data_IF_322596440196
#
_entry.id   IF_322596440196
#
_cell.length_a   1.000
_cell.length_b   1.000
_cell.length_c   1.000
_cell.angle_alpha   90.00
_cell.angle_beta   90.00
_cell.angle_gamma   90.00
#
_symmetry.space_group_name_H-M   'P 1'
#
loop_
_entity.id
_entity.type
_entity.pdbx_description
1 polymer ?
#
# COMPACT_ATOMS: atom_id res chain seq x y z
N UNK A 1 -27.48 -1.58 4.03
CA UNK A 1 -27.46 -3.03 3.11
C UNK A 1 -27.45 -3.54 1.54
N UNK A 2 -27.19 -4.16 1.03
CA UNK A 2 -26.90 -4.40 -0.42
C UNK A 2 -28.57 -4.59 -0.50
N UNK A 3 -29.26 -3.77 -0.83
CA UNK A 3 -30.58 -4.23 -1.26
C UNK A 3 -30.81 -4.66 -2.44
N UNK A 4 -31.80 -6.23 -2.45
CA UNK A 4 -31.68 -6.84 -3.54
C UNK A 4 -30.23 -7.57 -4.07
N UNK A 5 -28.95 -7.86 -3.21
CA UNK A 5 -28.04 -9.13 -3.18
C UNK A 5 -27.86 -10.20 -2.76
N UNK A 6 -28.27 -11.60 -2.61
CA UNK A 6 -28.35 -12.63 -1.55
C UNK A 6 -27.00 -13.80 -2.18
N UNK A 7 -26.89 -14.61 -1.49
CA UNK A 7 -25.42 -15.71 -1.70
C UNK A 7 -24.81 -15.72 -0.50
N UNK A 8 -23.78 -16.47 -1.09
CA UNK A 8 -22.87 -17.53 -0.13
C UNK A 8 -21.61 -16.09 0.57
N UNK A 9 -21.45 -15.28 -0.90
CA UNK A 9 -20.31 -14.38 -0.73
C UNK A 9 -20.54 -13.54 0.50
N UNK A 10 -22.12 -12.85 0.14
CA UNK A 10 -22.67 -12.09 0.90
C UNK A 10 -23.07 -12.48 2.39
N UNK A 11 -23.29 -13.70 2.78
CA UNK A 11 -23.43 -14.58 3.91
C UNK A 11 -21.85 -14.02 4.92
N UNK A 12 -20.48 -14.98 3.78
CA UNK A 12 -19.12 -14.86 4.68
C UNK A 12 -19.02 -13.26 4.73
N UNK A 13 -19.55 -12.73 4.04
CA UNK A 13 -18.78 -10.68 3.99
C UNK A 13 -19.47 -10.75 5.42
N UNK A 14 -20.88 -10.68 5.56
CA UNK A 14 -21.59 -10.44 6.76
C UNK A 14 -21.05 -11.19 8.39
N UNK A 15 -20.39 -12.36 8.21
CA UNK A 15 -19.65 -13.24 8.99
C UNK A 15 -18.43 -13.09 9.65
N UNK A 16 -17.49 -12.41 8.41
CA UNK A 16 -16.35 -11.72 8.98
C UNK A 16 -16.69 -10.20 9.02
N UNK A 17 -17.57 -9.80 9.10
CA UNK A 17 -17.74 -8.20 9.38
C UNK A 17 -17.99 -8.02 10.67
N UNK A 18 -18.48 -9.18 11.68
CA UNK A 18 -18.16 -9.83 12.82
C UNK A 18 -17.22 -9.33 13.70
N UNK A 19 -16.09 -9.83 13.02
CA UNK A 19 -14.92 -9.68 13.73
C UNK A 19 -14.21 -8.70 13.89
N UNK A 20 -13.44 -8.26 15.03
CA UNK A 20 -13.00 -6.40 15.40
C UNK A 20 -12.25 -5.90 14.30
N UNK A 21 -11.89 -7.17 14.00
CA UNK A 21 -10.63 -7.16 12.69
C UNK A 21 -11.06 -6.23 11.54
N UNK A 22 -12.16 -6.59 11.02
CA UNK A 22 -12.81 -6.27 9.74
C UNK A 22 -14.08 -5.81 9.75
N UNK A 23 -14.62 -4.58 10.77
CA UNK A 23 -15.57 -4.05 10.98
C UNK A 23 -16.23 -3.15 10.09
N UNK A 24 -15.22 -2.66 8.93
CA UNK A 24 -15.47 -1.60 8.21
C UNK A 24 -14.86 -1.40 6.84
N UNK A 25 -16.22 -2.05 6.19
CA UNK A 25 -15.45 -2.49 4.52
C UNK A 25 -16.21 -1.09 3.93
N UNK A 26 -16.24 -0.75 2.67
CA UNK A 26 -16.69 -0.49 1.68
C UNK A 26 -16.73 -1.54 0.80
N UNK A 27 -18.29 -1.94 -0.22
CA UNK A 27 -18.56 -2.61 -0.31
C UNK A 27 -19.18 -2.40 -1.82
N UNK A 28 -19.36 -3.06 -3.13
CA UNK A 28 -19.29 -2.78 -4.38
C UNK A 28 -19.80 -4.07 -4.49
N UNK A 29 -21.08 -4.42 -5.37
CA UNK A 29 -21.44 -5.14 -6.32
C UNK A 29 -21.76 -5.15 -7.65
N UNK A 30 -21.95 -5.94 -8.79
CA UNK A 30 -22.38 -5.36 -9.57
C UNK A 30 -23.89 -6.00 -10.42
N UNK A 31 -24.72 -5.49 -10.06
CA UNK A 31 -26.06 -5.87 -10.41
C UNK A 31 -27.08 -6.57 -8.93
N UNK A 32 -27.83 -6.44 -9.28
CA UNK A 32 -29.36 -7.39 -8.27
C UNK A 32 -28.77 -9.27 -8.68
N UNK A 33 -29.08 -9.91 -7.32
CA UNK A 33 -29.13 -11.15 -7.63
C UNK A 33 -28.02 -12.08 -6.64
N UNK A 34 -27.69 -13.40 -6.89
CA UNK A 34 -26.68 -14.28 -6.07
C UNK A 34 -25.55 -13.79 -6.54
N UNK A 35 -24.68 -13.29 -5.49
CA UNK A 35 -23.09 -13.25 -5.37
C UNK A 35 -22.46 -14.91 -4.55
N UNK A 36 -21.74 -15.86 -5.27
CA UNK A 36 -20.93 -16.47 -5.02
C UNK A 36 -19.55 -16.57 -4.91
N UNK A 37 -19.03 -15.30 -5.51
CA UNK A 37 -17.43 -15.04 -5.19
C UNK A 37 -16.93 -13.77 -4.57
N UNK A 38 -16.59 -13.89 -3.36
CA UNK A 38 -16.27 -12.67 -2.71
C UNK A 38 -14.88 -12.32 -2.76
N UNK A 39 -14.15 -10.80 -3.05
CA UNK A 39 -13.27 -10.41 -3.66
C UNK A 39 -13.10 -9.23 -2.62
N UNK A 40 -12.02 -9.22 -1.76
CA UNK A 40 -11.42 -8.67 -0.75
C UNK A 40 -10.11 -7.76 -0.42
N UNK A 41 -10.02 -6.61 -0.70
CA UNK A 41 -9.10 -5.82 -0.91
C UNK A 41 -8.66 -5.16 0.07
N UNK A 42 -7.03 -5.40 0.88
CA UNK A 42 -7.18 -4.48 1.98
C UNK A 42 -5.77 -3.74 1.82
N UNK A 43 -6.38 -2.36 2.43
CA UNK A 43 -5.29 -1.49 2.02
C UNK A 43 -3.89 -1.23 2.64
N UNK A 44 -2.62 -0.89 2.16
CA UNK A 44 -1.85 -1.48 2.79
C UNK A 44 -1.04 0.26 2.49
N UNK A 45 -0.19 0.64 3.33
CA UNK A 45 1.04 1.54 3.56
C UNK A 45 2.46 0.89 3.33
N UNK A 46 3.29 1.08 1.97
CA UNK A 46 4.58 0.44 1.83
C UNK A 46 5.73 0.87 2.77
N UNK A 47 6.42 0.49 3.25
CA UNK A 47 8.46 0.90 3.62
C UNK A 47 8.41 1.51 2.44
N UNK A 48 8.81 2.37 2.52
CA UNK A 48 9.66 3.03 1.36
C UNK A 48 11.73 2.80 1.81
N UNK A 49 11.87 3.01 0.52
CA UNK A 49 13.50 2.89 0.19
C UNK A 49 14.56 4.19 0.27
N UNK A 50 13.62 4.91 0.66
CA UNK A 50 14.66 6.24 0.37
C UNK A 50 13.83 7.27 1.29
N UNK A 51 14.23 8.24 1.70
CA UNK A 51 13.27 9.59 1.99
C UNK A 51 13.76 9.40 3.92
N UNK A 52 13.43 10.09 4.75
CA UNK A 52 13.35 10.76 6.41
C UNK A 52 11.82 10.65 6.62
N UNK A 53 11.84 9.87 7.60
CA UNK A 53 10.41 9.65 8.23
C UNK A 53 10.77 9.44 10.01
N UNK A 54 9.99 9.97 10.47
CA UNK A 54 9.80 10.50 11.94
C UNK A 54 9.76 9.45 12.77
N UNK A 55 9.80 9.16 13.80
CA UNK A 55 9.82 8.17 15.05
C UNK A 55 8.15 7.32 14.80
N UNK A 56 7.12 8.24 14.87
CA UNK A 56 5.94 7.84 15.19
C UNK A 56 5.29 7.36 13.69
N UNK A 57 6.21 7.72 12.81
CA UNK A 57 5.75 7.29 10.83
C UNK A 57 5.46 6.04 10.99
N UNK A 58 6.94 5.73 11.43
CA UNK A 58 7.63 4.45 11.03
C UNK A 58 6.69 3.40 12.68
N UNK A 59 6.28 4.14 13.42
CA UNK A 59 5.39 3.55 14.62
C UNK A 59 3.82 3.20 13.65
N UNK A 60 3.33 4.08 12.98
CA UNK A 60 2.36 4.06 12.30
C UNK A 60 2.21 2.50 10.99
N UNK A 61 3.37 2.72 10.60
CA UNK A 61 3.82 1.63 9.50
C UNK A 61 3.76 0.35 9.82
N UNK A 62 4.22 -0.05 10.83
CA UNK A 62 4.41 -1.12 11.60
C UNK A 62 3.19 -1.06 12.43
N UNK A 63 2.08 -0.52 12.52
CA UNK A 63 0.83 -0.52 13.40
C UNK A 63 -0.26 -1.26 11.94
N UNK A 64 0.17 -0.47 11.04
CA UNK A 64 -0.54 -0.94 9.94
C UNK A 64 -0.52 -2.54 9.39
N UNK A 65 0.83 -2.47 9.23
CA UNK A 65 1.44 -4.26 8.88
C UNK A 65 0.90 -5.22 10.00
N UNK A 66 0.73 -4.39 11.35
CA UNK A 66 0.28 -5.89 11.95
C UNK A 66 -0.95 -6.01 12.21
N UNK A 67 -1.93 -4.81 11.95
CA UNK A 67 -3.41 -5.18 11.31
C UNK A 67 -3.51 -5.82 10.43
N UNK A 68 -2.80 -5.94 9.30
CA UNK A 68 -3.08 -6.54 8.27
C UNK A 68 -2.20 -8.20 8.24
N UNK A 69 -1.46 -8.36 9.25
CA UNK A 69 -0.97 -10.15 9.74
C UNK A 69 -2.59 -10.49 10.47
N UNK A 70 -2.92 -9.67 11.29
CA UNK A 70 -4.32 -9.81 12.19
C UNK A 70 -5.58 -10.24 11.39
N UNK A 71 -5.51 -9.53 10.49
CA UNK A 71 -6.77 -9.93 9.21
C UNK A 71 -6.46 -11.00 8.55
N UNK A 72 -5.19 -11.28 7.92
CA UNK A 72 -4.71 -12.57 7.25
C UNK A 72 -4.89 -13.44 7.77
N UNK A 73 -4.47 -13.51 9.11
CA UNK A 73 -4.10 -14.70 9.58
C UNK A 73 -5.62 -14.69 10.19
N UNK A 74 -6.96 -14.09 10.78
CA UNK A 74 -8.53 -14.20 10.85
C UNK A 74 -8.83 -14.68 9.48
N UNK A 75 -8.52 -14.53 8.40
CA UNK A 75 -9.12 -15.02 7.47
C UNK A 75 -8.71 -16.37 6.62
N UNK A 76 -7.28 -16.41 6.89
CA UNK A 76 -6.69 -17.69 7.00
C UNK A 76 -6.86 -18.54 7.81
N UNK A 77 -7.55 -18.58 8.55
CA UNK A 77 -8.29 -19.43 10.30
C UNK A 77 -9.64 -19.72 9.95
N UNK A 78 -10.32 -18.35 9.94
CA UNK A 78 -11.95 -18.72 9.45
C UNK A 78 -12.12 -18.98 8.29
N UNK A 79 -11.96 -18.71 7.16
CA UNK A 79 -12.37 -18.79 6.02
C UNK A 79 -11.14 -19.54 5.08
N UNK A 80 -10.25 -20.12 5.73
CA UNK A 80 -9.30 -20.99 4.95
C UNK A 80 -8.80 -20.35 3.81
N UNK A 81 -7.98 -18.98 3.99
CA UNK A 81 -7.86 -18.26 2.67
C UNK A 81 -6.32 -18.85 2.79
N UNK A 82 -5.36 -19.10 2.01
CA UNK A 82 -4.29 -19.30 2.54
C UNK A 82 -3.41 -18.81 1.19
N UNK A 83 -3.78 -18.30 0.21
CA UNK A 83 -2.95 -17.36 -0.83
C UNK A 83 -3.48 -15.97 -1.10
N UNK A 84 -2.76 -15.09 -0.50
CA UNK A 84 -3.05 -13.19 -0.41
C UNK A 84 -2.33 -12.70 -2.07
N UNK A 85 -2.73 -12.17 -2.58
CA UNK A 85 -2.54 -10.93 -3.81
C UNK A 85 -1.72 -9.77 -2.63
N UNK A 86 -0.33 -9.73 -3.36
CA UNK A 86 0.53 -8.95 -3.14
C UNK A 86 0.71 -8.16 -3.87
N UNK A 87 0.81 -6.58 -3.69
CA UNK A 87 1.46 -5.48 -4.44
C UNK A 87 3.03 -5.49 -4.80
N UNK A 88 3.64 -5.73 -5.45
CA UNK A 88 4.82 -5.50 -5.91
C UNK A 88 5.61 -6.92 -6.05
N UNK A 89 4.65 -7.95 -6.10
CA UNK A 89 5.12 -9.11 -6.79
C UNK A 89 4.39 -9.47 -7.99
N UNK A 90 5.08 -9.64 -9.45
CA UNK A 90 4.70 -9.89 -10.83
C UNK A 90 5.33 -11.21 -11.32
N UNK A 91 5.90 -12.53 -10.10
CA UNK A 91 5.97 -13.64 -10.53
C UNK A 91 4.99 -14.36 -11.96
N UNK A 92 5.14 -15.67 -12.41
CA UNK A 92 4.15 -16.43 -12.52
C UNK A 92 3.32 -17.46 -12.15
N UNK A 93 3.54 -17.59 -10.73
CA UNK A 93 2.54 -18.41 -9.80
C UNK A 93 2.29 -18.03 -8.21
N UNK A 94 2.65 -19.32 -7.05
CA UNK A 94 2.59 -18.92 -6.00
C UNK A 94 3.86 -18.87 -5.66
N UNK A 95 3.86 -17.73 -4.38
CA UNK A 95 5.48 -17.45 -4.08
C UNK A 95 5.37 -17.25 -2.61
N UNK A 96 6.26 -17.22 -2.17
CA UNK A 96 6.99 -17.26 -0.68
C UNK A 96 8.11 -16.24 -0.32
N UNK A 97 8.34 -15.06 0.35
CA UNK A 97 9.27 -14.48 0.75
C UNK A 97 10.52 -15.97 1.17
N UNK A 98 11.46 -15.39 1.21
CA UNK A 98 13.07 -15.93 0.95
C UNK A 98 13.33 -16.48 2.60
N UNK A 99 13.32 -17.92 2.57
CA UNK A 99 13.63 -19.10 3.44
C UNK A 99 14.08 -18.33 4.42
N UNK A 100 15.10 -17.47 4.96
CA UNK A 100 16.45 -16.91 5.74
C UNK A 100 15.68 -15.72 6.23
N UNK A 101 14.39 -15.07 5.38
CA UNK A 101 14.12 -13.36 6.17
C UNK A 101 12.77 -14.34 6.73
N UNK A 102 11.82 -15.79 6.52
CA UNK A 102 10.69 -16.11 7.24
C UNK A 102 11.28 -16.94 8.52
N UNK A 103 12.92 -17.46 8.60
CA UNK A 103 13.25 -18.14 9.66
C UNK A 103 13.63 -16.71 10.83
N UNK A 104 14.45 -15.69 10.28
CA UNK A 104 14.54 -14.74 11.19
C UNK A 104 13.38 -14.02 11.88
N UNK A 105 12.28 -13.93 10.81
CA UNK A 105 11.27 -13.10 11.47
C UNK A 105 10.09 -14.12 12.27
N UNK A 106 10.61 -15.64 12.19
CA UNK A 106 10.09 -16.60 12.69
C UNK A 106 10.59 -17.05 14.27
N UNK A 107 12.05 -16.50 14.35
CA UNK A 107 12.70 -16.75 15.61
C UNK A 107 12.71 -14.97 16.15
N UNK A 108 12.42 -14.06 15.05
CA UNK A 108 11.94 -12.77 16.29
C UNK A 108 10.52 -12.53 16.81
N UNK A 109 9.70 -13.56 16.26
CA UNK A 109 8.36 -13.69 16.88
C UNK A 109 7.96 -15.12 17.81
N UNK A 110 9.42 -15.33 18.21
CA UNK A 110 9.13 -16.65 19.48
C UNK A 110 8.65 -16.26 20.07
N UNK A 111 7.59 -16.95 21.11
CA UNK A 111 6.61 -17.34 22.10
C UNK A 111 6.25 -15.77 22.90
N UNK A 112 7.18 -15.11 23.28
CA UNK A 112 7.17 -13.82 24.04
C UNK A 112 6.93 -12.67 23.43
N UNK A 113 7.14 -12.77 22.48
CA UNK A 113 8.06 -11.08 21.47
C UNK A 113 6.25 -10.31 20.96
N UNK A 114 5.31 -11.15 20.68
CA UNK A 114 4.02 -10.44 19.97
C UNK A 114 4.21 -10.01 18.73
N UNK A 115 3.55 -10.37 17.98
CA UNK A 115 3.89 -9.54 16.28
C UNK A 115 3.90 -8.00 16.25
N UNK A 116 3.52 -7.32 16.80
CA UNK A 116 3.13 -6.39 17.32
C UNK A 116 4.34 -5.45 17.38
N UNK A 117 5.48 -5.96 18.66
CA UNK A 117 6.52 -6.02 18.63
C UNK A 117 7.45 -5.91 17.50
N UNK A 118 7.18 -6.93 17.17
CA UNK A 118 8.71 -7.49 16.02
C UNK A 118 8.60 -6.25 14.58
N UNK A 119 7.07 -6.40 14.50
CA UNK A 119 7.29 -4.80 13.49
C UNK A 119 7.97 -3.73 14.20
N UNK A 120 7.50 -3.28 15.19
CA UNK A 120 7.99 -2.14 15.53
C UNK A 120 9.03 -2.12 15.69
N UNK A 121 10.26 -2.92 15.86
CA UNK A 121 11.37 -3.05 16.01
C UNK A 121 12.16 -3.28 14.96
N UNK A 122 11.80 -3.99 13.86
CA UNK A 122 11.62 -4.11 12.34
C UNK A 122 11.60 -2.98 11.11
N UNK A 123 10.50 -1.84 11.90
CA UNK A 123 10.32 0.04 11.63
C UNK A 123 11.01 0.42 12.16
N UNK A 124 11.74 0.64 13.14
CA UNK A 124 13.36 1.18 13.84
C UNK A 124 14.49 0.79 13.33
N UNK A 125 14.78 -0.05 13.01
CA UNK A 125 16.17 -1.15 12.03
C UNK A 125 15.85 -0.10 11.14
N UNK A 126 14.40 -0.26 9.97
CA UNK A 126 14.88 0.51 8.90
C UNK A 126 14.12 1.85 8.57
N UNK A 127 13.89 2.96 9.51
CA UNK A 127 13.92 4.08 9.70
C UNK A 127 15.45 4.56 10.10
N UNK A 128 15.93 3.43 11.13
CA UNK A 128 17.61 4.37 11.23
C UNK A 128 18.41 3.92 9.91
N UNK A 129 18.16 2.97 9.56
CA UNK A 129 18.81 2.43 7.55
C UNK A 129 18.49 3.87 6.69
N UNK A 130 17.19 3.91 6.70
CA UNK A 130 17.18 5.27 6.17
C UNK A 130 17.98 6.46 6.40
N UNK A 131 17.89 6.76 7.65
CA UNK A 131 18.36 8.23 8.23
C UNK A 131 19.68 8.27 7.83
N UNK A 132 20.28 6.58 7.71
CA UNK A 132 22.22 6.78 7.66
C UNK A 132 22.54 6.61 6.30
N UNK A 133 21.40 6.55 5.79
CA UNK A 133 21.82 6.26 4.08
C UNK A 133 22.23 4.69 3.41
N UNK A 134 21.90 3.77 4.69
CA UNK A 134 22.55 2.42 4.93
C UNK A 134 21.07 1.58 3.61
N UNK A 135 21.29 1.92 2.21
CA UNK A 135 20.33 1.39 1.12
C UNK A 135 20.60 -0.38 1.40
N UNK A 136 21.06 -0.96 1.92
CA UNK A 136 21.40 -2.60 1.73
C UNK A 136 20.15 -2.84 3.10
N UNK A 137 20.52 -2.25 4.32
CA UNK A 137 19.42 -2.67 5.35
C UNK A 137 18.72 -1.72 5.68
N UNK A 138 18.16 -0.36 4.80
CA UNK A 138 16.69 -0.04 4.34
C UNK A 138 16.18 -0.91 3.56
N UNK A 139 16.68 -1.75 2.55
CA UNK A 139 15.88 -2.38 1.43
C UNK A 139 15.65 -4.05 2.28
N UNK A 140 16.32 -4.49 2.84
CA UNK A 140 16.28 -5.78 3.74
C UNK A 140 15.17 -5.60 4.79
N UNK A 141 15.02 -4.59 5.62
CA UNK A 141 13.95 -3.79 6.56
C UNK A 141 12.90 -4.15 6.12
N UNK A 142 12.87 -3.00 4.72
CA UNK A 142 11.87 -2.44 4.66
C UNK A 142 10.68 -3.60 3.90
N UNK A 143 11.77 -4.83 3.30
CA UNK A 143 10.74 -6.34 2.84
C UNK A 143 10.32 -6.80 4.25
N UNK A 144 11.62 -7.22 4.93
CA UNK A 144 10.80 -7.69 6.75
C UNK A 144 9.58 -6.73 7.06
N UNK A 145 9.63 -5.77 6.98
CA UNK A 145 8.20 -4.60 7.39
C UNK A 145 7.12 -5.28 6.87
N UNK A 146 6.48 -6.14 6.93
CA UNK A 146 5.62 -7.01 6.23
C UNK A 146 4.56 -8.17 6.59
N UNK A 147 3.28 -7.80 6.87
CA UNK A 147 2.49 -8.58 7.82
C UNK A 147 2.05 -9.63 7.19
N UNK A 148 2.50 -10.25 5.97
CA UNK A 148 2.25 -11.46 4.91
C UNK A 148 3.50 -12.13 5.47
N UNK A 149 4.66 -11.55 5.02
CA UNK A 149 5.92 -12.20 5.63
C UNK A 149 6.22 -12.48 7.02
N UNK A 150 5.44 -12.21 8.25
CA UNK A 150 5.20 -12.71 9.39
C UNK A 150 4.28 -13.72 9.08
N UNK A 151 3.31 -13.45 8.59
CA UNK A 151 2.12 -14.73 8.45
C UNK A 151 2.62 -16.27 7.97
N UNK A 152 3.37 -15.71 6.62
CA UNK A 152 4.25 -16.82 6.11
C UNK A 152 5.69 -17.37 6.96
N UNK A 153 5.88 -16.71 7.90
CA UNK A 153 6.80 -17.22 8.48
C UNK A 153 5.95 -18.09 10.07
N UNK A 154 4.82 -17.89 10.56
CA UNK A 154 4.28 -18.54 11.30
C UNK A 154 3.14 -19.47 11.20
N UNK A 155 3.04 -19.80 9.73
CA UNK A 155 1.96 -20.50 8.97
C UNK A 155 2.97 -21.10 7.76
N UNK A 156 2.68 -22.46 7.72
CA UNK A 156 3.79 -23.03 6.38
C UNK A 156 2.53 -23.28 5.81
N UNK A 157 1.47 -23.15 5.70
CA UNK A 157 0.70 -23.51 4.34
C UNK A 157 0.49 -22.00 3.60
N UNK A 158 0.87 -20.76 4.24
CA UNK A 158 0.48 -19.11 3.33
C UNK A 158 1.76 -19.17 1.74
N UNK A 159 0.46 -18.73 0.87
CA UNK A 159 1.12 -18.29 -0.14
C UNK A 159 0.73 -17.21 -0.30
N UNK A 160 2.00 -16.39 -1.66
CA UNK A 160 1.17 -15.03 -2.26
C UNK A 160 1.22 -15.27 -3.36
N UNK A 161 0.27 -14.57 -4.40
CA UNK A 161 0.20 -14.54 -5.21
C UNK A 161 0.22 -13.50 -6.40
N UNK A 162 0.94 -13.34 -7.42
CA UNK A 162 0.96 -11.88 -8.03
C UNK A 162 -0.64 -11.24 -8.79
N UNK A 163 -0.25 -9.82 -8.28
CA UNK A 163 -1.80 -8.83 -8.65
C UNK A 163 -1.00 -7.90 -9.94
N UNK A 164 0.38 -8.53 -10.39
CA UNK A 164 0.80 -7.05 -11.45
C UNK A 164 1.12 -7.80 -12.18
N UNK A 165 0.94 -7.45 -13.42
CA UNK A 165 0.84 -7.93 -14.66
C UNK A 165 2.21 -7.57 -14.96
N UNK A 166 3.39 -8.63 -15.72
CA UNK A 166 4.80 -8.13 -15.63
C UNK A 166 4.86 -7.11 -16.73
N UNK A 167 4.40 -6.87 -17.70
CA UNK A 167 4.10 -6.44 -19.02
C UNK A 167 3.94 -4.77 -18.43
N UNK A 168 2.60 -4.54 -17.94
CA UNK A 168 2.06 -3.10 -17.26
C UNK A 168 3.29 -2.82 -16.24
N UNK A 169 3.10 -3.62 -15.36
CA UNK A 169 4.40 -3.31 -14.00
C UNK A 169 5.76 -3.12 -14.71
N UNK A 170 6.40 -3.57 -15.64
CA UNK A 170 7.71 -3.44 -15.98
C UNK A 170 7.10 -1.97 -16.51
N UNK A 171 6.66 -1.60 -17.20
CA UNK A 171 6.51 -0.11 -17.70
C UNK A 171 6.32 0.75 -17.55
N UNK A 172 5.67 0.71 -16.25
CA UNK A 172 4.93 1.98 -15.19
C UNK A 172 6.29 1.53 -14.06
N UNK A 173 6.78 0.84 -14.01
CA UNK A 173 8.17 0.76 -12.95
C UNK A 173 9.74 1.14 -13.86
N UNK A 174 9.88 1.36 -15.03
CA UNK A 174 10.62 1.77 -15.48
C UNK A 174 10.19 2.98 -15.93
N UNK A 175 9.40 4.30 -15.81
CA UNK A 175 8.72 4.86 -15.29
C UNK A 175 8.93 5.69 -13.96
N UNK A 176 8.41 4.88 -12.92
CA UNK A 176 8.40 5.02 -11.85
C UNK A 176 10.05 5.23 -11.45
N UNK A 177 11.29 4.17 -11.44
CA UNK A 177 12.67 4.10 -11.70
C UNK A 177 13.28 5.80 -12.50
N UNK A 178 12.74 5.87 -13.21
CA UNK A 178 13.16 7.27 -14.21
C UNK A 178 13.10 8.10 -13.45
N UNK A 179 11.50 8.38 -12.80
CA UNK A 179 11.17 9.65 -12.15
C UNK A 179 12.11 9.38 -11.08
N UNK A 180 12.33 8.84 -10.17
CA UNK A 180 12.85 8.62 -8.94
C UNK A 180 14.23 9.18 -9.35
N UNK A 181 14.91 8.61 -10.25
CA UNK A 181 16.40 9.27 -10.46
C UNK A 181 16.19 10.75 -10.69
N UNK A 182 15.39 11.41 -11.42
CA UNK A 182 15.13 12.47 -11.96
C UNK A 182 14.85 13.21 -10.44
N UNK A 183 14.11 13.36 -9.64
CA UNK A 183 14.30 13.73 -8.68
C UNK A 183 15.16 13.74 -7.35
N UNK A 184 15.92 12.34 -7.04
CA UNK A 184 17.14 12.24 -6.66
C UNK A 184 18.16 13.15 -7.21
N UNK A 185 18.71 13.21 -8.34
CA UNK A 185 19.37 13.83 -9.03
C UNK A 185 19.86 15.80 -8.88
N UNK A 186 18.05 16.16 -9.06
CA UNK A 186 17.62 17.39 -8.49
C UNK A 186 17.61 17.85 -6.78
N UNK A 187 17.34 16.78 -6.69
CA UNK A 187 17.14 16.78 -4.52
C UNK A 187 18.94 16.80 -4.17
N UNK A 188 19.66 16.51 -4.89
CA UNK A 188 21.54 16.54 -4.52
C UNK A 188 22.02 17.60 -5.19
N UNK A 189 21.83 18.17 -6.30
CA UNK A 189 21.81 20.08 -7.13
C UNK A 189 22.45 20.60 -5.39
N UNK A 190 23.35 21.39 -5.63
CA UNK A 190 23.54 22.89 -4.57
C UNK A 190 22.07 23.88 -4.63
N UNK A 191 22.00 23.86 -6.00
CA UNK A 191 20.39 24.94 -6.05
C UNK A 191 19.00 24.35 -5.38
N UNK A 192 18.60 23.06 -5.27
CA UNK A 192 17.99 22.61 -4.32
C UNK A 192 18.12 22.25 -2.93
N UNK A 193 19.77 22.05 -2.08
CA UNK A 193 20.09 22.06 -1.14
C UNK A 193 20.05 23.72 -0.91
N UNK A 194 20.25 24.94 -1.49
CA UNK A 194 19.88 25.49 -1.06
C UNK A 194 18.64 26.21 -1.14
N UNK A 195 17.54 25.88 -1.59
CA UNK A 195 15.84 25.91 -1.21
C UNK A 195 15.74 25.13 0.07
N UNK A 196 16.01 24.05 0.15
CA UNK A 196 15.81 23.12 1.82
C UNK A 196 16.51 24.21 2.79
N UNK A 197 17.71 24.65 2.78
CA UNK A 197 18.31 25.01 3.94
C UNK A 197 17.26 26.86 4.34
N UNK A 198 17.06 27.34 3.23
CA UNK A 198 16.10 28.64 2.92
C UNK A 198 14.76 28.41 3.34
N UNK A 199 14.66 26.79 3.36
CA UNK A 199 12.88 26.45 3.69
C UNK A 199 12.04 27.23 2.97
N UNK A 200 12.22 27.73 1.49
CA UNK A 200 11.59 28.03 0.77
C UNK A 200 11.11 29.74 0.60
N UNK A 201 12.11 30.67 2.09
CA UNK A 201 11.71 32.04 1.79
C UNK A 201 13.17 32.73 1.19
N UNK A 202 13.16 33.80 0.22
CA UNK A 202 14.51 34.58 -0.06
C UNK A 202 14.96 33.98 -1.05
N UNK A 203 13.92 32.80 -2.20
CA UNK A 203 15.03 31.97 -3.22
C UNK A 203 15.15 33.01 -4.58
N UNK A 204 16.03 32.98 -5.24
CA UNK A 204 16.74 33.44 -6.30
C UNK A 204 15.57 32.30 -7.23
N UNK A 205 15.85 33.36 -8.26
CA UNK A 205 15.00 32.69 -9.58
C UNK A 205 15.61 31.54 -10.08
N UNK A 206 16.20 30.90 -10.14
CA UNK A 206 16.81 29.59 -10.00
C UNK A 206 16.69 28.83 -9.11
N UNK A 207 16.71 29.06 -7.92
CA UNK A 207 16.43 28.33 -6.74
C UNK A 207 14.86 28.07 -6.60
N UNK A 208 14.16 28.67 -6.97
CA UNK A 208 12.48 28.85 -7.02
C UNK A 208 12.48 28.03 -8.20
N UNK A 209 12.84 27.88 -9.55
CA UNK A 209 12.81 27.11 -10.72
C UNK A 209 13.17 25.55 -10.41
N UNK A 210 14.49 25.52 -9.45
CA UNK A 210 14.20 23.89 -9.27
C UNK A 210 13.34 23.39 -8.31
N UNK A 211 13.16 24.39 -7.00
CA UNK A 211 11.64 24.08 -6.36
C UNK A 211 10.30 23.77 -7.51
N UNK A 212 10.44 24.02 -8.44
CA UNK A 212 8.90 24.09 -9.29
C UNK A 212 9.44 22.65 -10.00
N UNK A 213 10.42 22.53 -10.75
CA UNK A 213 10.68 21.23 -11.36
C UNK A 213 10.67 20.25 -10.35
N UNK A 214 11.11 20.03 -8.85
CA UNK A 214 10.99 19.72 -7.88
C UNK A 214 9.32 18.58 -7.90
N UNK A 215 8.45 19.54 -7.72
CA UNK A 215 7.00 19.21 -7.84
C UNK A 215 6.52 18.82 -9.00
N UNK A 216 6.85 19.66 -10.00
CA UNK A 216 6.26 18.68 -12.11
C UNK A 216 6.54 17.89 -11.39
N UNK A 217 8.18 17.09 -10.63
CA UNK A 217 8.11 15.42 -11.11
C UNK A 217 7.45 14.59 -10.08
N UNK A 218 7.09 15.27 -8.63
CA UNK A 218 6.50 14.19 -7.91
C UNK A 218 5.15 14.48 -8.38
N UNK A 219 4.85 15.45 -8.69
CA UNK A 219 3.18 15.17 -9.50
C UNK A 219 3.15 14.20 -10.83
N UNK A 220 4.13 14.04 -11.53
CA UNK A 220 3.90 12.99 -11.97
C UNK A 220 4.49 11.63 -11.45
N UNK A 221 5.39 11.71 -10.80
CA UNK A 221 5.25 10.61 -10.02
C UNK A 221 4.33 9.54 -9.66
N UNK A 222 3.47 10.58 -8.82
CA UNK A 222 2.00 10.23 -8.10
C UNK A 222 1.21 10.40 -9.26
N UNK A 223 1.35 10.87 -10.40
CA UNK A 223 0.08 10.49 -11.97
C UNK A 223 0.50 9.18 -12.05
N UNK A 224 2.33 8.36 -12.74
CA UNK A 224 2.15 7.23 -12.87
C UNK A 224 2.01 6.29 -11.93
N UNK A 225 2.34 6.37 -10.38
CA UNK A 225 1.75 5.40 -9.20
C UNK A 225 0.22 4.95 -9.50
N UNK A 226 -1.06 6.24 -9.70
CA UNK A 226 -1.76 5.96 -9.76
C UNK A 226 -2.35 5.61 -11.54
N UNK A 227 -1.58 4.98 -12.50
CA UNK A 227 -2.39 5.06 -13.31
C UNK A 227 -3.48 4.16 -13.69
N UNK A 228 -4.54 4.98 -14.17
CA UNK A 228 -5.74 4.14 -14.67
C UNK A 228 -5.25 2.85 -14.86
N UNK A 229 -4.51 2.57 -16.06
CA UNK A 229 -4.37 0.74 -16.70
C UNK A 229 -3.64 -0.08 -15.31
N UNK A 230 -2.94 0.83 -14.51
CA UNK A 230 -2.37 -0.20 -13.70
C UNK A 230 -3.55 -1.04 -12.92
N UNK A 231 -4.48 -0.38 -12.12
CA UNK A 231 -5.79 -0.80 -11.52
C UNK A 231 -6.51 -2.03 -12.35
N UNK A 232 -6.82 -1.24 -13.52
CA UNK A 232 -7.20 -2.47 -14.32
C UNK A 232 -6.43 -3.66 -14.79
N UNK A 233 -5.28 -3.68 -14.87
CA UNK A 233 -4.49 -4.71 -14.98
C UNK A 233 -4.51 -5.83 -13.68
N UNK A 234 -4.26 -4.99 -12.54
CA UNK A 234 -4.34 -5.40 -11.11
C UNK A 234 -6.05 -5.75 -10.53
N UNK A 235 -7.04 -5.24 -11.53
CA UNK A 235 -8.56 -5.93 -10.65
C UNK A 235 -8.11 -6.93 -11.83
N UNK A 236 -8.06 -7.01 -13.08
CA UNK A 236 -7.81 -8.35 -14.22
C UNK A 236 -7.29 -9.91 -13.55
N UNK A 237 -5.88 -9.22 -12.54
CA UNK A 237 -5.36 -10.40 -12.26
C UNK A 237 -5.83 -10.73 -10.66
N UNK A 238 -6.59 -10.20 -10.27
CA UNK A 238 -7.23 -10.63 -8.88
C UNK A 238 -8.79 -11.48 -9.14
N UNK A 239 -9.55 -10.79 -10.15
CA UNK A 239 -10.62 -11.63 -11.00
C UNK A 239 -10.10 -12.82 -11.69
N UNK A 240 -8.84 -13.41 -12.39
CA UNK A 240 -8.34 -14.49 -12.70
C UNK A 240 -7.95 -15.42 -11.59
N UNK A 241 -7.63 -14.58 -10.41
CA UNK A 241 -7.18 -15.81 -9.25
C UNK A 241 -8.11 -15.82 -8.12
N UNK A 242 -9.48 -15.40 -8.41
CA UNK A 242 -10.73 -15.57 -7.87
C UNK A 242 -11.33 -16.43 -7.87
N UNK A 243 -10.94 -17.77 -7.93
CA UNK A 243 -11.51 -19.31 -8.55
C UNK A 243 -11.79 -19.61 -7.25
N UNK A 244 -11.24 -20.00 -5.63
CA UNK A 244 -12.15 -19.89 -4.66
C UNK A 244 -13.33 -18.76 -4.30
N UNK A 245 -13.86 -19.28 -3.39
CA UNK A 245 -14.83 -18.45 -3.09
C UNK A 245 -14.79 -16.98 -2.20
N UNK A 246 -13.35 -16.98 -1.62
CA UNK A 246 -13.04 -16.09 -0.88
C UNK A 246 -11.80 -15.58 -1.55
N UNK A 247 -11.61 -14.36 -2.26
CA UNK A 247 -10.37 -13.84 -2.96
C UNK A 247 -9.83 -12.87 -2.07
N UNK A 248 -8.84 -12.60 -1.05
CA UNK A 248 -7.62 -11.77 -0.96
C UNK A 248 -6.99 -10.84 -1.33
N UNK A 249 -6.56 -10.17 -1.43
CA UNK A 249 -5.22 -8.97 -1.71
C UNK A 249 -5.60 -8.05 -1.40
N UNK A 250 -3.47 -7.17 -1.06
CA UNK A 250 -3.09 -6.59 -0.45
C UNK A 250 -2.95 -5.20 -1.45
N UNK A 251 -3.05 -4.02 -1.36
CA UNK A 251 -2.74 -2.83 -2.69
C UNK A 251 -2.83 -1.87 -1.53
N UNK A 252 -1.86 -1.01 -1.97
CA UNK A 252 -1.83 0.71 -1.55
C UNK A 252 -3.20 1.17 -1.37
N UNK A 253 -3.04 2.06 -0.71
CA UNK A 253 -4.22 2.48 0.05
C UNK A 253 -4.55 4.09 -1.37
N UNK A 254 -2.90 4.26 -1.61
CA UNK A 254 -3.55 5.33 -2.64
C UNK A 254 -4.52 4.98 -3.97
N UNK A 255 -4.79 3.63 -4.17
CA UNK A 255 -5.50 2.70 -4.98
C UNK A 255 -7.18 3.13 -5.00
N UNK A 256 -7.02 3.01 -3.75
CA UNK A 256 -8.57 2.71 -2.77
C UNK A 256 -9.59 3.45 -3.86
N UNK A 257 -9.53 4.81 -3.97
CA UNK A 257 -10.31 5.61 -4.79
C UNK A 257 -10.39 4.71 -6.11
N UNK A 258 -9.58 4.59 -7.06
CA UNK A 258 -9.80 4.61 -8.56
C UNK A 258 -10.11 2.72 -8.38
N UNK A 259 -10.00 1.81 -7.62
CA UNK A 259 -9.70 0.64 -7.62
C UNK A 259 -11.52 0.53 -7.07
N UNK A 260 -12.03 1.74 -5.97
CA UNK A 260 -13.77 1.38 -6.01
C UNK A 260 -14.62 1.76 -7.54
N UNK A 261 -13.58 2.99 -7.71
CA UNK A 261 -14.61 2.90 -8.62
C UNK A 261 -14.41 2.15 -10.39
N UNK A 262 -13.32 1.55 -10.09
CA UNK A 262 -13.32 0.91 -11.34
C UNK A 262 -14.01 -0.92 -10.94
N UNK A 263 -14.06 -1.04 -9.89
CA UNK A 263 -14.74 -2.35 -9.46
C UNK A 263 -16.38 -2.43 -9.53
N UNK A 264 -17.02 -0.76 -9.18
CA UNK A 264 -18.07 -0.36 -9.57
C UNK A 264 -18.62 -0.88 -11.45
N UNK A 265 -17.76 -0.76 -12.54
CA UNK A 265 -18.01 -0.61 -13.55
C UNK A 265 -17.82 -2.61 -13.85
N UNK A 266 -16.54 -2.45 -13.72
CA UNK A 266 -15.90 -3.94 -14.37
C UNK A 266 -16.15 -5.38 -13.56
N UNK A 267 -16.51 -4.95 -12.28
CA UNK A 267 -16.76 -6.40 -11.20
C UNK A 267 -17.61 -7.25 -12.65
N UNK A 268 -17.51 -8.77 -12.45
CA UNK A 268 -18.45 -9.98 -12.52
C UNK A 268 -19.32 -9.88 -11.79
N UNK A 269 -20.43 -9.82 -13.09
CA UNK A 269 -21.68 -10.45 -12.25
C UNK A 269 -21.49 -11.57 -11.29
N UNK A 270 -22.05 -11.52 -10.02
CA UNK A 270 -22.52 -13.03 -8.83
C UNK A 270 -21.02 -12.60 -8.56
N UNK A 271 -20.41 -11.28 -8.45
CA UNK A 271 -19.32 -11.20 -7.18
C UNK A 271 -19.46 -10.01 -6.39
N UNK A 272 -18.72 -9.84 -5.22
CA UNK A 272 -19.03 -8.94 -3.92
C UNK A 272 -17.34 -8.87 -3.57
N UNK A 273 -17.24 -7.14 -3.90
CA UNK A 273 -15.70 -6.60 -3.77
C UNK A 273 -16.33 -5.65 -2.27
N UNK A 274 -15.35 -6.14 -1.56
CA UNK A 274 -15.42 -5.26 -0.44
C UNK A 274 -13.46 -4.46 -0.22
N UNK A 275 -13.24 -3.46 0.08
CA UNK A 275 -12.07 -3.06 0.65
C UNK A 275 -12.34 -2.93 2.19
N UNK A 276 -11.04 -3.13 2.65
CA UNK A 276 -10.86 -3.01 4.09
C UNK A 276 -9.58 -1.67 4.22
N UNK A 277 -9.80 -0.89 5.20
CA UNK A 277 -8.64 -0.02 5.45
C UNK A 277 -8.58 0.00 6.39
N UNK A 278 -6.97 -0.86 7.05
CA UNK A 278 -6.69 -0.60 8.37
C UNK A 278 -7.21 0.75 9.06
N UNK A 279 -7.70 0.19 10.46
CA UNK A 279 -7.75 1.73 11.48
C UNK A 279 -6.50 2.37 11.36
N UNK A 280 -5.11 1.93 11.98
CA UNK A 280 -4.17 2.54 11.47
C UNK A 280 -3.79 3.12 10.10
N UNK A 281 -4.58 3.42 9.18
CA UNK A 281 -4.83 4.72 7.77
C UNK A 281 -5.42 5.75 7.58
N UNK A 282 -6.36 5.44 8.69
CA UNK A 282 -7.09 6.53 8.63
C UNK A 282 -6.54 7.88 8.71
N UNK A 283 -5.58 7.73 9.44
CA UNK A 283 -5.17 9.01 9.61
C UNK A 283 -4.01 9.35 8.06
N UNK A 284 -4.04 8.76 7.41
CA UNK A 284 -2.57 8.74 6.25
C UNK A 284 -3.74 9.40 5.46
N UNK A 285 -4.81 9.24 5.04
CA UNK A 285 -6.04 9.91 4.42
C UNK A 285 -5.51 11.64 4.72
N UNK A 286 -5.82 11.64 6.60
CA UNK A 286 -5.82 13.03 6.80
C UNK A 286 -4.60 13.59 6.52
N UNK A 287 -3.58 12.81 6.69
CA UNK A 287 -2.14 13.18 6.45
C UNK A 287 -2.27 14.11 4.44
N UNK A 288 -2.31 13.24 4.19
CA UNK A 288 -1.87 13.33 2.74
C UNK A 288 -3.09 14.67 2.26
N UNK A 289 -4.37 14.58 3.06
CA UNK A 289 -5.44 15.69 2.41
C UNK A 289 -4.66 17.41 2.99
N UNK A 290 -4.00 17.28 4.40
CA UNK A 290 -2.83 18.11 5.04
C UNK A 290 -2.02 18.30 4.18
N UNK A 291 -1.40 18.01 3.70
CA UNK A 291 -0.33 18.22 2.35
C UNK A 291 -1.01 18.44 1.11
N UNK A 292 -1.69 18.02 0.84
CA UNK A 292 -2.46 18.73 -0.08
C UNK A 292 -3.23 20.12 -0.04
N UNK A 293 -3.56 20.45 0.86
CA UNK A 293 -4.20 21.59 1.48
C UNK A 293 -2.96 22.30 1.89
N UNK A 294 -2.43 22.13 2.22
CA UNK A 294 -0.86 23.17 2.93
C UNK A 294 0.00 23.62 1.51
N UNK A 295 0.18 22.57 0.08
CA UNK A 295 0.39 22.77 -1.27
C UNK A 295 -0.74 24.01 -1.85
N UNK A 296 -1.95 23.52 -1.53
CA UNK A 296 -2.61 24.75 -2.08
C UNK A 296 -3.10 25.46 -1.14
N UNK A 297 -2.67 26.16 -0.20
CA UNK A 297 -2.84 27.34 0.90
C UNK A 297 -1.35 28.13 0.50
N UNK A 298 0.02 27.48 0.31
CA UNK A 298 0.87 27.94 0.40
C UNK A 298 0.60 28.59 -1.74
N UNK A 299 -0.03 27.72 -2.67
CA UNK A 299 -0.14 28.39 -3.85
C UNK A 299 -1.00 29.10 -3.71
N UNK A 300 -2.44 29.55 -3.28
CA UNK A 300 -3.61 30.41 -2.57
C UNK A 300 -2.67 31.59 -2.12
N UNK A 301 -1.98 31.68 -0.87
CA UNK A 301 -1.39 33.06 -0.36
C UNK A 301 -0.28 33.63 -1.02
N UNK A 302 0.65 33.05 -2.19
CA UNK A 302 0.99 33.18 -3.43
C UNK A 302 0.46 33.76 -4.17
N UNK A 303 -0.54 33.67 -4.61
CA UNK A 303 -1.72 34.07 -5.27
C UNK A 303 -1.82 35.50 -5.16
N UNK A 304 -2.59 35.79 -3.82
CA UNK A 304 -2.88 37.01 -3.17
C UNK A 304 -1.96 37.97 -2.92
N UNK A 305 -0.70 37.43 -3.04
CA UNK A 305 1.01 38.85 -3.10
C UNK A 305 1.27 39.11 -3.94
N UNK A 306 0.68 38.39 -5.39
CA UNK A 306 1.08 38.21 -6.67
C UNK A 306 -0.06 39.34 -7.51
N UNK A 307 -0.40 39.98 -6.83
CA UNK A 307 -1.29 41.11 -7.34
C UNK A 307 -0.99 42.29 -6.85
#
# INVERSE_FOLDING_TARGET
MLFGVSGPAVETLNQIRRSPACSKFKIHTRGRGECTKLIIGIGQVHPVLSGKFERYQARRIANVQSEIYEICRFLSRSNHVMSFGQEGYAGSGLARHPKQMLSQLKAAAGHRAGVKRVLRNTASIWRKALHRGDTKKATSSAAALSGIALLQALDRGVSMFPIEQADVHTAIGKNIAKLQHEIRQLERSSLYKSVQRKGGKGLSKEEYESAVMRNKLIKQFNKTIAHPQRDRAILREVIKHAKGDVTVFILGTGHRSGFLSLTKKNLPKGYVFAWLTPPSLWWWKATVRRILWAGIAVGVLLLVFAV
#
